data_IF_029310151187
#
_entry.id   IF_029310151187
#
_cell.length_a   1.000
_cell.length_b   1.000
_cell.length_c   1.000
_cell.angle_alpha   90.00
_cell.angle_beta   90.00
_cell.angle_gamma   90.00
#
_symmetry.space_group_name_H-M   'P 1'
#
loop_
_entity.id
_entity.type
_entity.pdbx_description
1 polymer ?
#
# COMPACT_ATOMS: atom_id res chain seq x y z
N UNK A 1 -37.10 -29.10 -23.40
CA UNK A 1 -36.51 -27.53 -23.20
C UNK A 1 -35.02 -27.64 -23.29
N UNK A 2 -34.24 -27.38 -24.62
CA UNK A 2 -32.96 -26.75 -24.95
C UNK A 2 -32.23 -26.04 -24.09
N UNK A 3 -31.47 -26.43 -23.62
CA UNK A 3 -30.25 -25.61 -22.95
C UNK A 3 -29.24 -25.28 -24.32
N UNK A 4 -29.45 -23.91 -24.43
CA UNK A 4 -28.58 -22.94 -25.24
C UNK A 4 -27.53 -22.97 -24.46
N UNK A 5 -26.45 -23.95 -24.57
CA UNK A 5 -24.61 -23.85 -24.35
C UNK A 5 -24.32 -22.90 -24.91
N UNK A 6 -24.17 -21.75 -24.57
CA UNK A 6 -23.17 -20.55 -25.21
C UNK A 6 -21.86 -20.63 -25.48
N UNK A 7 -21.30 -20.86 -27.35
CA UNK A 7 -20.12 -21.27 -27.57
C UNK A 7 -18.97 -19.66 -27.82
N UNK A 8 -18.23 -20.02 -26.69
CA UNK A 8 -17.16 -19.03 -26.72
C UNK A 8 -16.58 -19.58 -28.16
N UNK A 9 -15.89 -18.02 -29.21
CA UNK A 9 -15.46 -18.34 -30.61
C UNK A 9 -13.92 -18.89 -30.27
N UNK A 10 -13.44 -19.63 -30.88
CA UNK A 10 -12.00 -20.19 -30.39
C UNK A 10 -11.13 -19.23 -31.09
N UNK A 11 -10.44 -18.06 -30.03
CA UNK A 11 -9.52 -17.02 -30.24
C UNK A 11 -9.90 -16.28 -29.38
N UNK A 12 -10.79 -15.71 -27.93
CA UNK A 12 -10.65 -15.16 -26.81
C UNK A 12 -9.26 -14.97 -26.30
N UNK A 13 -8.38 -14.44 -26.45
CA UNK A 13 -7.24 -13.87 -25.36
C UNK A 13 -7.95 -13.22 -24.91
N UNK A 14 -7.78 -13.12 -23.71
CA UNK A 14 -8.35 -11.68 -21.92
C UNK A 14 -7.03 -11.22 -22.52
N UNK A 15 -7.83 -9.79 -23.17
CA UNK A 15 -7.09 -8.37 -23.16
C UNK A 15 -5.90 -8.69 -21.98
N UNK A 16 -4.56 -8.39 -22.35
CA UNK A 16 -3.95 -8.31 -21.31
C UNK A 16 -4.08 -7.60 -20.04
N UNK A 17 -4.09 -8.19 -18.83
CA UNK A 17 -4.59 -7.53 -17.75
C UNK A 17 -3.36 -6.58 -17.38
N UNK A 18 -4.07 -4.71 -17.88
CA UNK A 18 -3.22 -3.84 -18.34
C UNK A 18 -2.96 -3.27 -16.33
N UNK A 19 -3.33 -3.96 -15.77
CA UNK A 19 -3.47 -3.72 -14.37
C UNK A 19 -1.60 -4.10 -13.71
N UNK A 20 -1.33 -3.10 -13.15
CA UNK A 20 0.19 -2.88 -12.66
C UNK A 20 0.34 -3.51 -11.31
N UNK A 21 0.96 -4.30 -10.61
CA UNK A 21 1.39 -5.37 -9.72
C UNK A 21 0.53 -4.74 -8.32
N UNK A 22 0.84 -4.42 -7.09
CA UNK A 22 0.52 -4.41 -5.39
C UNK A 22 0.76 -2.66 -5.52
N UNK A 23 -0.25 -2.04 -5.11
CA UNK A 23 0.58 -0.74 -4.36
C UNK A 23 0.25 -0.94 -2.78
N UNK A 24 0.84 -0.83 -1.70
CA UNK A 24 0.76 -1.15 -0.46
C UNK A 24 1.46 0.49 0.26
N UNK A 25 -0.20 0.84 1.51
CA UNK A 25 -0.03 1.57 1.91
C UNK A 25 0.55 1.14 3.13
N UNK A 26 2.02 1.32 3.59
CA UNK A 26 2.73 1.31 4.76
C UNK A 26 2.71 2.55 5.66
N UNK A 27 2.04 2.48 6.90
CA UNK A 27 1.56 3.63 7.69
C UNK A 27 1.54 2.98 8.74
N UNK A 28 1.19 4.02 10.09
CA UNK A 28 0.87 3.76 11.60
C UNK A 28 -0.65 3.67 11.56
N UNK A 29 -1.73 4.48 10.20
CA UNK A 29 -2.94 4.67 10.53
C UNK A 29 -3.24 5.51 11.13
N UNK A 30 -2.33 6.16 12.07
CA UNK A 30 -2.52 7.55 13.56
C UNK A 30 -3.47 8.35 13.26
N UNK A 31 -3.06 9.18 11.94
CA UNK A 31 -3.48 10.47 11.67
C UNK A 31 -3.47 10.33 10.17
N UNK A 32 -3.78 9.35 9.23
CA UNK A 32 -4.13 9.10 8.02
C UNK A 32 -5.69 8.67 8.13
N UNK A 33 -6.07 9.88 7.84
CA UNK A 33 -7.86 9.97 7.41
C UNK A 33 -8.04 9.76 6.37
N UNK A 34 -9.61 9.03 6.47
CA UNK A 34 -10.46 8.27 5.42
C UNK A 34 -10.31 9.39 4.22
N UNK A 35 -10.65 10.40 3.98
CA UNK A 35 -10.59 11.18 2.88
C UNK A 35 -9.38 11.24 2.42
N UNK A 36 -7.38 10.50 3.27
CA UNK A 36 -6.55 9.99 2.66
C UNK A 36 -6.45 8.63 2.26
N UNK A 37 -7.27 8.06 2.96
CA UNK A 37 -7.49 6.33 2.30
C UNK A 37 -8.22 6.25 0.73
N UNK A 38 -9.17 7.14 0.13
CA UNK A 38 -9.79 7.39 -0.62
C UNK A 38 -9.08 8.24 -1.72
N UNK A 39 -8.25 8.70 -1.09
CA UNK A 39 -6.86 9.56 -2.10
C UNK A 39 -5.99 8.11 -2.30
N UNK A 40 -5.72 7.59 -1.86
CA UNK A 40 -5.05 6.22 -1.65
C UNK A 40 -5.18 5.41 -2.87
N UNK A 41 -7.03 5.07 -2.43
CA UNK A 41 -7.72 3.61 -3.39
C UNK A 41 -7.92 4.81 -4.78
N UNK A 42 -8.19 6.00 -4.87
CA UNK A 42 -7.83 6.48 -6.09
C UNK A 42 -7.05 6.37 -7.25
N UNK A 43 -5.84 7.09 -6.18
CA UNK A 43 -4.23 6.54 -6.86
C UNK A 43 -3.96 5.51 -7.55
N UNK A 44 -4.27 4.10 -6.93
CA UNK A 44 -4.18 2.84 -7.06
C UNK A 44 -5.15 2.59 -8.54
N UNK A 45 -6.47 2.95 -8.37
CA UNK A 45 -7.75 2.94 -9.77
C UNK A 45 -6.73 3.48 -10.97
N UNK A 46 -6.33 4.80 -10.43
CA UNK A 46 -5.54 5.31 -11.96
C UNK A 46 -4.50 5.44 -12.04
N UNK A 47 -3.84 4.56 -11.83
CA UNK A 47 -2.48 4.20 -12.18
C UNK A 47 -2.92 2.34 -12.03
N UNK A 48 -3.43 2.26 -12.17
CA UNK A 48 -4.60 0.86 -12.41
C UNK A 48 -3.39 0.03 -11.68
N UNK A 49 -3.68 -0.34 -10.45
CA UNK A 49 -3.35 -1.40 -9.88
C UNK A 49 -4.22 -2.57 -9.70
N UNK A 50 -3.37 -3.33 -9.46
CA UNK A 50 -4.32 -4.75 -9.23
C UNK A 50 -4.52 -5.10 -7.93
N UNK A 51 -4.19 -4.06 -7.29
CA UNK A 51 -4.56 -4.63 -5.77
C UNK A 51 -4.13 -3.55 -4.73
N UNK A 52 -4.48 -2.99 -4.13
CA UNK A 52 -4.33 -2.12 -2.50
C UNK A 52 -4.38 -2.44 -1.16
N UNK A 53 -3.32 -2.92 -0.64
CA UNK A 53 -2.79 -3.19 0.33
C UNK A 53 -2.84 -2.33 1.59
N UNK A 54 -3.27 -2.62 2.50
CA UNK A 54 -3.37 -1.36 4.14
C UNK A 54 -2.20 -2.04 4.62
N UNK A 55 -1.21 -1.56 5.09
CA UNK A 55 -0.23 -2.25 6.02
C UNK A 55 0.11 -1.71 7.86
N UNK A 56 -0.91 -1.84 8.38
CA UNK A 56 -0.89 -0.89 9.75
C UNK A 56 0.25 -1.48 10.65
N UNK A 57 0.91 -0.61 10.95
CA UNK A 57 2.43 -0.94 12.27
C UNK A 57 1.74 -1.14 13.53
N UNK A 58 2.39 -2.31 14.21
CA UNK A 58 2.25 -2.25 15.61
C UNK A 58 2.80 -1.10 16.55
N UNK A 59 2.05 -1.02 17.55
CA UNK A 59 2.51 0.12 18.59
C UNK A 59 3.56 -0.62 18.74
N UNK A 60 4.20 -1.17 18.89
CA UNK A 60 6.28 -1.66 19.51
C UNK A 60 6.51 -1.42 18.34
N UNK A 61 6.07 -1.60 17.21
CA UNK A 61 6.87 -1.03 15.51
C UNK A 61 7.17 0.53 15.60
N UNK A 62 5.71 1.01 16.02
CA UNK A 62 5.77 2.74 16.02
C UNK A 62 6.70 3.41 17.24
N UNK A 63 6.68 2.96 18.37
CA UNK A 63 7.58 3.66 19.13
C UNK A 63 9.05 3.01 19.17
N UNK A 64 9.04 1.87 18.11
CA UNK A 64 11.00 2.00 17.53
C UNK A 64 10.95 3.09 16.99
N UNK A 65 10.29 3.00 15.65
CA UNK A 65 10.20 3.93 14.55
C UNK A 65 10.79 5.83 14.88
N UNK A 66 9.13 6.28 15.82
CA UNK A 66 9.09 7.62 15.87
C UNK A 66 8.91 7.53 17.42
N UNK A 67 9.03 7.16 18.32
CA UNK A 67 8.34 7.19 19.92
C UNK A 67 7.05 8.14 19.71
N UNK A 68 6.34 7.60 18.89
CA UNK A 68 4.87 8.48 18.92
C UNK A 68 4.09 8.08 19.67
N UNK A 69 3.01 8.38 20.79
CA UNK A 69 1.91 7.14 20.98
C UNK A 69 0.44 7.41 20.03
N UNK A 70 0.43 6.14 19.72
CA UNK A 70 -0.69 5.80 18.60
C UNK A 70 -1.93 4.79 19.33
N UNK A 71 -3.11 5.21 18.55
CA UNK A 71 -4.02 3.82 19.19
C UNK A 71 -3.70 2.48 19.06
N UNK A 72 -4.28 1.39 19.74
CA UNK A 72 -4.24 0.37 20.04
C UNK A 72 -4.45 -0.35 18.67
N UNK A 73 -3.65 -1.76 18.40
CA UNK A 73 -3.46 -2.02 16.51
C UNK A 73 -4.80 -2.14 16.54
N UNK A 74 -5.44 -2.97 17.47
CA UNK A 74 -6.73 -3.70 16.99
C UNK A 74 -7.91 -2.35 16.77
N UNK A 75 -8.27 -1.07 17.43
CA UNK A 75 -8.65 -0.34 17.15
C UNK A 75 -8.51 0.56 15.71
N UNK A 76 -6.82 0.67 15.31
CA UNK A 76 -6.71 0.94 14.10
C UNK A 76 -7.37 0.05 12.83
N UNK A 77 -7.22 -1.61 13.19
CA UNK A 77 -7.75 -2.07 12.22
C UNK A 77 -9.28 -2.54 12.44
N UNK A 78 -9.82 -2.14 12.95
CA UNK A 78 -10.94 -1.58 12.88
C UNK A 78 -11.19 -1.01 12.19
N UNK A 79 -11.02 0.29 12.33
CA UNK A 79 -11.44 1.56 11.56
C UNK A 79 -11.28 1.28 10.58
N UNK A 80 -10.16 0.71 10.15
CA UNK A 80 -9.04 -0.02 8.32
C UNK A 80 -10.65 -0.87 7.95
N UNK A 81 -10.94 -2.06 8.21
CA UNK A 81 -11.79 -2.68 7.76
C UNK A 81 -13.51 -2.26 7.72
N UNK A 82 -13.90 -0.91 8.56
CA UNK A 82 -14.86 -0.29 8.94
C UNK A 82 -14.88 0.46 7.35
N UNK A 83 -13.69 1.00 7.26
CA UNK A 83 -13.43 2.04 5.85
C UNK A 83 -13.32 0.85 4.97
N UNK A 84 -12.84 0.16 4.77
CA UNK A 84 -12.97 -1.32 3.77
C UNK A 84 -14.23 -1.92 3.20
N UNK A 85 -15.11 -1.51 4.09
CA UNK A 85 -16.54 -2.33 3.91
C UNK A 85 -17.59 -1.30 3.26
N UNK A 86 -17.02 0.00 3.80
CA UNK A 86 -18.14 1.06 2.84
C UNK A 86 -17.42 1.49 1.90
N UNK A 87 -16.28 1.75 1.62
CA UNK A 87 -16.06 1.82 0.09
C UNK A 87 -16.27 0.61 -0.84
N UNK A 88 -16.34 -0.47 -0.38
CA UNK A 88 -16.41 -1.75 -1.24
C UNK A 88 -17.94 -1.31 -1.78
N UNK A 89 -18.73 -1.05 -0.61
CA UNK A 89 -20.01 -1.14 -0.63
C UNK A 89 -20.52 0.04 -1.81
N UNK A 90 -19.49 1.39 -1.39
CA UNK A 90 -20.13 2.36 -2.46
C UNK A 90 -19.25 2.34 -3.97
N UNK A 91 -18.18 1.84 -4.20
CA UNK A 91 -17.12 1.30 -5.23
C UNK A 91 -17.95 0.55 -5.87
N UNK A 92 -18.58 -0.77 -6.02
CA UNK A 92 -19.09 -1.68 -6.15
C UNK A 92 -17.60 -2.37 -7.47
N UNK A 93 -18.64 -3.36 -7.98
CA UNK A 93 -17.33 -4.47 -8.84
C UNK A 93 -16.14 -3.56 -9.02
N UNK A 94 -16.37 -2.34 -9.89
CA UNK A 94 -15.31 -1.93 -10.46
C UNK A 94 -13.74 -1.03 -9.40
N UNK A 95 -14.23 -1.29 -8.25
CA UNK A 95 -13.31 -0.74 -7.62
C UNK A 95 -11.82 -1.79 -7.29
N UNK A 96 -10.72 -0.60 -7.26
CA UNK A 96 -9.77 -1.60 -6.44
C UNK A 96 -9.78 -2.57 -5.26
N UNK A 97 -9.38 -3.73 -5.38
CA UNK A 97 -9.32 -4.74 -4.72
C UNK A 97 -8.91 -4.07 -3.50
N UNK A 98 -9.14 -4.28 -1.85
CA UNK A 98 -8.59 -3.91 -0.82
C UNK A 98 -8.53 -4.48 0.04
N UNK A 99 -6.97 -4.81 0.50
CA UNK A 99 -7.10 -5.97 2.01
C UNK A 99 -6.37 -4.81 3.13
N UNK A 100 -6.53 -5.51 3.70
CA UNK A 100 -5.62 -5.00 4.97
C UNK A 100 -4.72 -6.07 5.55
N UNK A 101 -3.52 -5.48 5.71
CA UNK A 101 -2.76 -6.76 6.41
C UNK A 101 -2.49 -7.38 7.70
N UNK A 102 -2.24 -8.20 8.44
CA UNK A 102 -2.63 -8.73 9.88
C UNK A 102 -1.18 -9.35 10.52
N UNK A 103 -0.30 -9.03 9.41
CA UNK A 103 1.04 -9.63 10.12
C UNK A 103 1.70 -9.16 11.51
N UNK A 104 1.67 -7.95 11.34
CA UNK A 104 2.03 -7.46 12.82
C UNK A 104 1.11 -7.57 13.95
N UNK A 105 -0.53 -7.36 13.78
CA UNK A 105 -1.39 -7.69 15.41
C UNK A 105 -1.35 -9.28 15.36
N UNK A 106 -0.25 -10.45 14.34
CA UNK A 106 0.21 -11.86 14.43
C UNK A 106 1.09 -11.95 15.42
N UNK A 107 2.30 -10.86 15.36
CA UNK A 107 3.42 -11.05 15.68
C UNK A 107 3.68 -10.52 17.52
N UNK A 108 2.64 -9.53 17.39
CA UNK A 108 2.52 -8.74 18.81
C UNK A 108 3.92 -8.24 18.82
N UNK A 109 5.03 -8.10 18.82
CA UNK A 109 5.70 -7.41 18.67
C UNK A 109 6.30 -6.53 17.36
N UNK A 110 7.85 -5.83 18.14
CA UNK A 110 8.53 -5.07 17.15
C UNK A 110 8.53 -6.13 15.37
N UNK A 111 8.51 -5.29 14.29
CA UNK A 111 8.90 -5.85 12.97
C UNK A 111 9.67 -5.51 12.56
N UNK A 112 10.84 -5.66 12.25
CA UNK A 112 11.74 -5.12 11.40
C UNK A 112 11.13 -4.59 9.88
N UNK A 113 11.35 -3.59 9.01
CA UNK A 113 10.81 -3.51 8.02
C UNK A 113 11.34 -4.30 7.12
N UNK A 114 12.63 -4.97 6.67
CA UNK A 114 12.70 -5.90 6.11
C UNK A 114 12.06 -7.22 6.18
N UNK A 115 11.14 -7.68 7.68
CA UNK A 115 10.47 -8.81 7.61
C UNK A 115 9.27 -8.33 7.01
N UNK A 116 8.48 -7.13 7.15
CA UNK A 116 7.12 -7.04 6.62
C UNK A 116 7.61 -6.74 5.09
N UNK A 117 8.43 -6.47 4.54
CA UNK A 117 8.68 -6.10 3.12
C UNK A 117 8.91 -7.85 2.40
N UNK A 118 9.92 -8.79 2.97
CA UNK A 118 9.59 -9.63 2.67
C UNK A 118 8.55 -10.87 2.54
N UNK A 119 7.58 -10.33 3.71
CA UNK A 119 6.13 -10.61 4.04
C UNK A 119 5.02 -11.03 2.54
N UNK A 120 5.76 -9.42 2.39
CA UNK A 120 5.06 -8.44 1.45
C UNK A 120 4.88 -9.24 -0.26
N UNK A 121 6.42 -9.26 -0.56
CA UNK A 121 6.88 -9.65 -1.22
C UNK A 121 6.27 -11.27 -2.04
N UNK A 122 6.25 -12.05 -0.71
CA UNK A 122 5.39 -13.34 -0.54
C UNK A 122 4.36 -13.57 -0.98
N UNK A 123 3.72 -12.53 -0.31
CA UNK A 123 2.08 -12.74 -0.39
C UNK A 123 1.38 -11.73 -1.57
N UNK A 124 2.36 -10.76 -2.05
CA UNK A 124 1.47 -9.90 -2.84
C UNK A 124 1.69 -9.95 -4.38
N UNK A 125 1.43 -9.88 -5.22
CA UNK A 125 2.02 -9.78 -6.96
C UNK A 125 2.73 -9.02 -7.26
N UNK A 126 3.71 -8.72 -7.35
CA UNK A 126 4.83 -7.85 -7.88
C UNK A 126 4.26 -7.22 -9.32
N UNK A 127 4.87 -6.19 -10.12
CA UNK A 127 5.92 -5.48 -9.24
C UNK A 127 4.76 -4.45 -7.76
N UNK A 128 6.11 -4.62 -6.59
CA UNK A 128 5.33 -3.66 -5.53
C UNK A 128 6.18 -2.10 -5.26
N UNK A 129 4.54 -1.49 -4.92
CA UNK A 129 4.56 -0.04 -4.88
C UNK A 129 4.18 0.30 -3.35
N UNK A 130 5.12 0.72 -2.82
CA UNK A 130 5.20 1.33 -1.33
C UNK A 130 4.65 2.18 -1.30
N UNK A 131 3.23 3.15 -0.72
CA UNK A 131 2.46 4.21 -0.63
C UNK A 131 2.70 4.72 0.68
N UNK A 132 3.67 5.97 0.60
CA UNK A 132 4.53 6.45 1.86
C UNK A 132 4.67 7.64 2.09
N UNK A 133 4.60 8.44 3.57
CA UNK A 133 4.27 10.06 3.69
C UNK A 133 6.01 10.45 3.23
N UNK A 134 6.40 11.50 3.37
CA UNK A 134 7.37 11.96 3.57
C UNK A 134 8.31 11.33 4.24
N UNK A 135 7.92 11.54 5.67
CA UNK A 135 8.66 11.46 6.75
C UNK A 135 8.83 9.79 7.12
N UNK A 136 7.88 9.06 6.43
CA UNK A 136 7.85 7.81 6.17
C UNK A 136 8.90 6.68 5.50
N UNK A 137 8.83 7.21 4.12
CA UNK A 137 10.16 7.73 3.08
C UNK A 137 11.44 8.06 3.82
N UNK A 138 11.72 9.23 4.32
CA UNK A 138 12.58 9.35 5.31
C UNK A 138 13.19 8.50 5.91
N UNK A 139 12.59 8.34 7.22
CA UNK A 139 12.74 7.25 7.95
C UNK A 139 13.06 5.75 7.46
N UNK A 140 12.07 5.55 6.46
CA UNK A 140 12.64 3.92 5.32
C UNK A 140 14.58 3.93 4.78
N UNK A 141 14.73 5.38 4.47
CA UNK A 141 15.76 5.50 4.13
C UNK A 141 17.30 5.97 4.51
N UNK A 142 16.59 5.77 6.23
CA UNK A 142 17.27 5.82 7.02
C UNK A 142 18.29 4.31 7.14
N UNK A 143 17.34 3.39 7.64
CA UNK A 143 17.89 2.25 7.33
C UNK A 143 18.77 1.44 6.47
N UNK A 144 19.52 0.47 6.97
CA UNK A 144 20.66 -0.39 6.69
C UNK A 144 19.85 -0.92 5.14
N UNK A 145 18.87 -1.83 5.44
CA UNK A 145 18.33 -2.48 4.25
C UNK A 145 17.52 -1.69 3.03
N UNK A 146 17.71 -0.11 3.57
CA UNK A 146 16.84 0.22 2.37
C UNK A 146 17.34 0.29 0.92
N UNK A 147 18.78 0.60 0.39
CA UNK A 147 19.36 0.14 -0.57
C UNK A 147 19.38 -1.53 -1.31
N UNK A 148 19.03 -2.33 -0.52
CA UNK A 148 18.91 -3.85 -0.79
C UNK A 148 17.17 -4.04 -1.59
N UNK A 149 16.20 -3.07 -1.03
CA UNK A 149 14.72 -2.79 -1.05
C UNK A 149 14.48 -2.26 -2.37
N UNK A 150 14.42 -0.78 -2.33
CA UNK A 150 14.63 0.17 -3.40
C UNK A 150 14.86 -0.56 -4.80
N UNK A 151 15.86 -1.18 -4.68
CA UNK A 151 15.84 -1.64 -6.12
C UNK A 151 15.25 -2.85 -6.79
N UNK A 152 14.45 -3.57 -5.41
CA UNK A 152 12.84 -4.79 -5.66
C UNK A 152 12.21 -3.72 -5.91
N UNK A 153 11.99 -2.97 -5.06
CA UNK A 153 10.35 -2.21 -4.92
C UNK A 153 10.41 -0.68 -5.40
N UNK A 154 9.62 0.01 -5.91
CA UNK A 154 9.11 1.57 -6.17
C UNK A 154 8.63 2.13 -4.95
N UNK A 155 8.81 3.59 -4.85
CA UNK A 155 8.02 4.37 -3.86
C UNK A 155 7.07 5.03 -4.85
N UNK A 156 5.78 5.22 -4.30
CA UNK A 156 4.84 6.03 -4.42
C UNK A 156 4.77 7.51 -2.71
N UNK A 157 5.16 8.35 -3.03
CA UNK A 157 4.84 9.16 -1.86
C UNK A 157 3.68 10.14 -2.18
N UNK A 158 3.15 10.25 -0.88
CA UNK A 158 1.76 10.99 -1.16
C UNK A 158 2.42 12.73 -1.37
N UNK A 159 2.94 13.17 -1.67
CA UNK A 159 3.59 14.52 -1.72
C UNK A 159 4.87 14.36 -1.89
N UNK A 160 5.89 15.31 -2.37
CA UNK A 160 7.20 15.37 -2.38
C UNK A 160 8.37 15.94 -0.95
N UNK A 161 8.61 15.46 -0.81
CA UNK A 161 9.88 15.96 0.57
C UNK A 161 10.22 16.95 0.82
N UNK A 162 9.74 17.82 1.49
CA UNK A 162 10.80 19.08 1.49
C UNK A 162 12.19 18.91 1.56
N UNK A 163 12.48 17.97 2.59
CA UNK A 163 14.11 17.50 2.49
C UNK A 163 14.66 16.10 2.59
N UNK A 164 14.60 15.92 1.29
CA UNK A 164 14.77 14.30 1.24
C UNK A 164 16.10 13.81 1.68
N UNK A 165 16.30 12.54 2.41
CA UNK A 165 17.06 11.61 2.39
C UNK A 165 18.35 11.84 1.94
N UNK A 166 19.69 11.70 1.67
CA UNK A 166 20.32 11.60 0.57
C UNK A 166 20.19 10.26 0.33
N UNK A 167 19.97 9.16 0.47
CA UNK A 167 19.66 7.92 0.02
C UNK A 167 18.42 8.04 -0.93
N UNK A 168 17.30 8.44 -0.54
CA UNK A 168 15.96 8.75 -1.14
C UNK A 168 16.30 9.52 -2.33
N UNK A 169 17.41 10.92 -2.46
CA UNK A 169 17.90 11.60 -3.62
C UNK A 169 18.46 10.59 -4.61
N UNK A 170 19.61 9.79 -4.24
CA UNK A 170 20.37 9.15 -4.70
C UNK A 170 19.45 7.74 -5.92
N UNK A 171 18.44 7.25 -4.84
CA UNK A 171 17.97 6.89 -5.86
C UNK A 171 16.00 7.52 -6.20
N UNK A 172 16.10 8.70 -6.51
CA UNK A 172 15.17 9.48 -7.32
C UNK A 172 14.51 8.78 -8.57
N UNK A 173 14.81 8.42 -9.30
CA UNK A 173 14.11 7.23 -10.18
C UNK A 173 13.60 6.43 -10.11
N UNK A 174 13.23 6.16 -8.90
CA UNK A 174 12.42 4.52 -7.75
C UNK A 174 11.43 4.84 -7.05
N UNK A 175 11.51 6.62 -7.02
CA UNK A 175 10.35 7.02 -6.40
C UNK A 175 9.41 8.39 -6.99
N UNK A 176 8.31 8.69 -6.75
CA UNK A 176 7.08 9.63 -7.90
C UNK A 176 6.42 9.87 -6.24
N UNK A 177 5.98 11.22 -6.47
CA UNK A 177 4.66 12.09 -5.78
C UNK A 177 3.50 11.90 -6.19
N UNK A 178 2.33 11.17 -5.66
CA UNK A 178 1.02 10.93 -5.93
C UNK A 178 0.79 12.23 -5.16
N UNK A 179 1.05 14.00 -5.93
CA UNK A 179 0.62 14.65 -5.63
C UNK A 179 -1.06 14.96 -6.08
N UNK A 180 -1.82 15.41 -4.89
CA UNK A 180 -3.16 15.68 -4.42
C UNK A 180 -2.95 16.96 -5.14
N UNK A 181 -3.70 17.15 -6.15
CA UNK A 181 -4.10 18.62 -6.86
C UNK A 181 -5.19 19.16 -5.75
N UNK A 182 -4.16 20.16 -5.35
CA UNK A 182 -5.44 21.31 -4.12
C UNK A 182 -6.36 22.08 -5.30
N UNK A 183 -7.37 21.72 -5.05
CA UNK A 183 -8.63 22.39 -5.89
C UNK A 183 -8.35 23.90 -4.98
#
# INVERSE_FOLDING_TARGET
MNRLAQSVPFGYEPSPSNRKGTMVVYDTFQHLEDQALAFAAETAEQRAFAKLVLYPLHEETVRRMTKEPVLPYHKRLDRLHDWKRSYEEERGRGAVPVAVEGLEGKRKKYTPMETALRHLADAYPSPLFLYLTPEMANQFASFSSFEEWIVKLRLLLTEEPQAPHPRLVKYSHRWDAAERKRT
#
